data_IF_124834282067
#
_entry.id   IF_124834282067
#
_cell.length_a   1.000
_cell.length_b   1.000
_cell.length_c   1.000
_cell.angle_alpha   90.00
_cell.angle_beta   90.00
_cell.angle_gamma   90.00
#
_symmetry.space_group_name_H-M   'P 1'
#
loop_
_entity.id
_entity.type
_entity.pdbx_description
1 polymer ?
#
# COMPACT_ATOMS: atom_id res chain seq x y z
N UNK A 1 64.71 -18.62 -34.96
CA UNK A 1 64.10 -18.57 -36.06
C UNK A 1 62.57 -19.01 -35.82
N UNK A 2 62.13 -20.51 -36.23
CA UNK A 2 60.97 -21.02 -35.96
C UNK A 2 60.07 -20.39 -34.28
N UNK A 3 60.98 -20.64 -33.34
CA UNK A 3 60.38 -20.10 -31.97
C UNK A 3 60.15 -18.06 -32.36
N UNK A 4 60.55 -18.21 -32.81
CA UNK A 4 60.71 -16.53 -32.57
C UNK A 4 59.01 -15.81 -33.38
N UNK A 5 59.07 -16.12 -34.75
CA UNK A 5 57.89 -16.23 -36.02
C UNK A 5 56.64 -16.84 -35.22
N UNK A 6 56.77 -17.98 -34.24
CA UNK A 6 55.49 -18.06 -33.86
C UNK A 6 54.74 -17.25 -32.19
N UNK A 7 56.30 -16.37 -31.42
CA UNK A 7 55.84 -15.76 -30.52
C UNK A 7 55.20 -14.57 -31.61
N UNK A 8 56.03 -13.55 -32.39
CA UNK A 8 55.70 -12.49 -32.77
C UNK A 8 54.05 -13.11 -33.28
N UNK A 9 53.47 -13.71 -34.21
CA UNK A 9 52.39 -14.24 -34.46
C UNK A 9 51.42 -13.89 -33.24
N UNK A 10 51.83 -14.84 -31.52
CA UNK A 10 51.01 -14.51 -31.08
C UNK A 10 51.01 -13.36 -30.34
N UNK A 11 51.69 -12.54 -30.11
CA UNK A 11 51.92 -11.03 -30.13
C UNK A 11 50.71 -10.19 -30.67
N UNK A 12 50.46 -10.69 -32.20
CA UNK A 12 49.50 -9.81 -32.96
C UNK A 12 48.38 -9.92 -33.17
N UNK A 13 48.47 -11.60 -32.59
CA UNK A 13 46.50 -11.73 -32.19
C UNK A 13 46.34 -11.61 -30.88
N UNK A 14 47.16 -11.21 -30.45
CA UNK A 14 46.73 -10.86 -28.70
C UNK A 14 46.57 -9.08 -28.93
N UNK A 15 47.45 -8.42 -30.10
CA UNK A 15 47.51 -6.91 -30.17
C UNK A 15 45.96 -7.06 -31.34
N UNK A 16 45.72 -7.69 -31.83
CA UNK A 16 44.60 -7.36 -32.58
C UNK A 16 43.29 -7.70 -31.68
N UNK A 17 42.71 -8.71 -30.57
CA UNK A 17 41.90 -9.09 -29.49
C UNK A 17 41.93 -7.74 -28.64
N UNK A 18 43.01 -7.24 -28.63
CA UNK A 18 42.91 -6.19 -27.58
C UNK A 18 42.13 -4.25 -28.52
N UNK A 19 42.87 -4.65 -29.55
CA UNK A 19 42.29 -3.46 -30.60
C UNK A 19 40.64 -3.83 -30.47
N UNK A 20 40.65 -4.93 -30.73
CA UNK A 20 38.67 -5.03 -30.80
C UNK A 20 38.63 -4.64 -29.40
N UNK A 21 37.95 -5.51 -28.60
CA UNK A 21 37.58 -5.20 -27.16
C UNK A 21 37.75 -3.81 -27.12
N UNK A 22 38.55 -2.86 -27.43
CA UNK A 22 38.99 -1.70 -26.92
C UNK A 22 37.39 -0.96 -27.85
N UNK A 23 37.64 -1.13 -29.05
CA UNK A 23 37.02 -0.62 -30.09
C UNK A 23 35.03 -1.03 -29.99
N UNK A 24 34.80 -2.21 -29.13
CA UNK A 24 33.65 -2.74 -29.24
C UNK A 24 33.08 -2.20 -27.44
N UNK A 25 34.32 -2.19 -26.55
CA UNK A 25 33.74 -2.00 -25.06
C UNK A 25 32.40 -1.36 -24.67
N UNK A 26 32.12 -0.52 -25.10
CA UNK A 26 31.38 0.59 -24.06
C UNK A 26 30.10 -0.60 -24.32
N UNK A 27 29.51 -0.38 -25.75
CA UNK A 27 28.74 -1.42 -25.91
C UNK A 27 28.62 -2.98 -25.32
N UNK A 28 29.57 -3.26 -25.54
CA UNK A 28 29.65 -4.99 -24.71
C UNK A 28 29.33 -4.98 -22.93
N UNK A 29 30.10 -3.56 -22.46
CA UNK A 29 29.43 -3.37 -20.91
C UNK A 29 28.88 -3.14 -20.74
N UNK A 30 27.55 -2.44 -21.57
CA UNK A 30 26.45 -1.89 -21.62
C UNK A 30 25.61 -3.09 -21.53
N UNK A 31 25.18 -4.00 -22.27
CA UNK A 31 25.15 -5.19 -23.11
C UNK A 31 24.58 -6.09 -22.03
N UNK A 32 26.33 -6.43 -21.24
CA UNK A 32 26.34 -7.37 -20.12
C UNK A 32 25.69 -7.01 -19.32
N UNK A 33 25.27 -5.70 -19.00
CA UNK A 33 24.77 -5.40 -18.00
C UNK A 33 23.00 -5.40 -18.08
N UNK A 34 22.84 -4.98 -19.27
CA UNK A 34 21.62 -5.37 -19.85
C UNK A 34 20.82 -6.38 -19.59
N UNK A 35 21.50 -7.73 -20.24
CA UNK A 35 21.13 -9.24 -20.03
C UNK A 35 20.95 -9.95 -18.83
N UNK A 36 21.56 -9.26 -17.55
CA UNK A 36 21.28 -9.73 -16.34
C UNK A 36 19.76 -9.22 -15.93
N UNK A 37 19.37 -8.56 -16.51
CA UNK A 37 18.11 -7.45 -16.03
C UNK A 37 16.66 -8.10 -16.65
N UNK A 38 17.05 -7.62 -18.35
CA UNK A 38 16.20 -8.29 -19.10
C UNK A 38 15.85 -9.20 -19.37
N UNK A 39 14.48 -9.93 -19.20
CA UNK A 39 14.84 -11.29 -19.64
C UNK A 39 13.88 -11.54 -20.94
N UNK A 40 13.42 -10.52 -21.82
CA UNK A 40 12.83 -10.90 -23.16
C UNK A 40 12.73 -11.59 -24.18
N UNK A 41 12.26 -12.59 -24.74
CA UNK A 41 13.18 -13.72 -25.30
C UNK A 41 13.36 -13.39 -26.45
N UNK A 42 13.16 -12.36 -26.89
CA UNK A 42 13.09 -12.02 -28.86
C UNK A 42 14.70 -11.13 -28.11
N UNK A 43 14.82 -10.62 -27.38
CA UNK A 43 16.37 -9.69 -27.04
C UNK A 43 17.00 -10.51 -26.75
N UNK A 44 16.82 -11.40 -25.67
CA UNK A 44 17.98 -12.72 -25.83
C UNK A 44 18.25 -13.64 -26.67
N UNK A 45 17.22 -13.54 -27.76
CA UNK A 45 18.05 -14.21 -28.93
C UNK A 45 19.07 -13.83 -29.60
N UNK A 46 18.31 -12.49 -29.20
CA UNK A 46 19.53 -11.26 -30.47
C UNK A 46 20.60 -11.54 -30.11
N UNK A 47 21.00 -11.31 -28.70
CA UNK A 47 22.26 -10.83 -28.02
C UNK A 47 23.16 -12.28 -27.71
N UNK A 48 21.89 -13.23 -27.97
CA UNK A 48 22.95 -14.63 -28.14
C UNK A 48 23.72 -14.97 -29.53
N UNK A 49 22.82 -14.43 -30.70
CA UNK A 49 23.08 -14.11 -31.88
C UNK A 49 24.39 -14.10 -31.80
N UNK A 50 24.28 -12.03 -31.34
CA UNK A 50 25.88 -11.56 -31.27
C UNK A 50 26.87 -12.27 -30.67
N UNK A 51 26.63 -12.99 -29.72
CA UNK A 51 27.55 -13.71 -29.06
C UNK A 51 28.53 -14.81 -29.86
N UNK A 52 27.65 -15.46 -30.52
CA UNK A 52 27.95 -16.71 -31.39
C UNK A 52 28.52 -16.28 -32.77
N UNK A 53 28.07 -14.86 -32.95
CA UNK A 53 28.96 -14.46 -34.00
C UNK A 53 30.38 -13.99 -33.80
N UNK A 54 30.60 -13.06 -32.74
CA UNK A 54 32.17 -12.99 -31.90
C UNK A 54 32.63 -14.39 -31.81
N UNK A 55 32.25 -15.56 -30.97
CA UNK A 55 32.70 -16.85 -30.73
C UNK A 55 33.60 -16.75 -32.30
N UNK A 56 32.62 -16.95 -33.39
CA UNK A 56 32.90 -17.59 -34.14
C UNK A 56 34.44 -16.62 -35.09
N UNK A 57 34.40 -15.38 -35.02
CA UNK A 57 35.24 -14.97 -35.51
C UNK A 57 36.72 -14.68 -35.21
N UNK A 58 36.55 -14.81 -33.46
CA UNK A 58 37.31 -15.30 -32.49
C UNK A 58 38.34 -16.13 -33.14
N UNK A 59 37.62 -17.38 -33.55
CA UNK A 59 38.32 -18.87 -34.39
C UNK A 59 39.16 -18.12 -35.23
N UNK A 60 38.59 -17.17 -36.12
CA UNK A 60 39.90 -16.63 -37.40
C UNK A 60 39.90 -15.58 -37.37
N UNK A 61 40.73 -15.16 -36.82
CA UNK A 61 41.50 -13.35 -36.28
C UNK A 61 41.85 -12.86 -37.48
N UNK A 62 42.34 -13.45 -38.66
CA UNK A 62 42.37 -12.85 -39.80
C UNK A 62 40.83 -12.01 -40.20
N UNK A 63 39.50 -12.45 -39.87
CA UNK A 63 38.80 -11.84 -40.78
C UNK A 63 38.23 -10.85 -39.93
N UNK A 64 39.06 -10.13 -38.64
CA UNK A 64 38.99 -8.71 -38.02
C UNK A 64 39.23 -7.90 -38.71
N UNK A 65 38.59 -7.08 -39.62
CA UNK A 65 39.15 -5.81 -40.12
C UNK A 65 38.37 -4.83 -39.78
N UNK A 66 38.59 -3.86 -40.08
CA UNK A 66 38.00 -2.83 -39.81
C UNK A 66 36.36 -2.44 -39.99
N UNK A 67 35.99 -2.99 -41.45
CA UNK A 67 34.62 -3.00 -41.82
C UNK A 67 33.65 -4.13 -40.75
N UNK A 68 34.50 -5.00 -40.65
CA UNK A 68 33.79 -5.83 -39.68
C UNK A 68 33.66 -5.51 -38.29
N UNK A 69 34.80 -4.77 -37.66
CA UNK A 69 34.79 -3.90 -36.24
C UNK A 69 33.80 -2.57 -36.14
N UNK A 70 33.42 -2.30 -37.55
CA UNK A 70 32.76 -0.88 -37.85
C UNK A 70 30.61 -1.56 -37.91
N UNK A 71 30.86 -2.97 -38.66
CA UNK A 71 29.59 -3.46 -38.65
C UNK A 71 29.41 -3.79 -37.13
N UNK A 72 29.69 -5.05 -37.10
CA UNK A 72 29.32 -5.36 -35.63
C UNK A 72 29.44 -4.30 -34.21
N UNK A 73 29.55 -2.90 -34.49
CA UNK A 73 29.49 -2.18 -33.39
C UNK A 73 28.13 -1.37 -33.62
N UNK A 74 27.83 -1.67 -34.98
CA UNK A 74 26.57 -1.03 -35.68
C UNK A 74 25.38 -1.74 -35.19
N UNK A 75 25.30 -3.17 -35.07
CA UNK A 75 24.55 -4.19 -34.84
C UNK A 75 24.43 -4.09 -33.26
N UNK A 76 25.34 -3.86 -32.22
CA UNK A 76 25.58 -4.13 -30.88
C UNK A 76 24.72 -2.58 -30.99
N UNK A 77 25.00 -1.59 -31.44
CA UNK A 77 24.02 -0.44 -31.12
C UNK A 77 22.84 -0.51 -31.03
N UNK A 78 22.33 -1.27 -32.29
CA UNK A 78 21.06 -1.34 -32.90
C UNK A 78 20.39 -2.21 -31.68
N UNK A 79 20.81 -3.32 -31.60
CA UNK A 79 20.21 -3.76 -29.72
C UNK A 79 20.33 -3.19 -28.79
N UNK A 80 21.58 -2.37 -28.26
CA UNK A 80 20.85 -1.20 -27.31
C UNK A 80 19.79 -0.72 -27.04
N UNK A 81 19.69 -0.21 -28.54
CA UNK A 81 18.00 0.87 -28.81
C UNK A 81 17.18 -0.15 -28.46
N UNK A 82 17.13 -1.47 -29.16
CA UNK A 82 16.22 -2.11 -29.01
C UNK A 82 15.87 -2.79 -27.75
N UNK A 83 16.98 -2.55 -26.34
CA UNK A 83 17.28 -2.67 -25.23
C UNK A 83 16.41 -1.33 -24.45
N UNK A 84 16.75 -0.34 -24.82
CA UNK A 84 16.32 0.97 -24.50
C UNK A 84 15.02 0.84 -24.57
N UNK A 85 14.18 0.34 -25.73
CA UNK A 85 12.67 1.35 -26.41
C UNK A 85 11.85 -0.07 -25.09
N UNK A 86 12.41 -1.13 -25.06
CA UNK A 86 12.02 -2.67 -24.56
C UNK A 86 11.93 -2.21 -22.86
N UNK A 87 12.94 -1.68 -22.70
CA UNK A 87 13.12 -1.19 -20.96
C UNK A 87 12.28 -0.10 -20.54
N UNK A 88 12.00 0.88 -21.12
CA UNK A 88 10.80 2.09 -21.32
C UNK A 88 9.89 1.94 -21.09
N UNK A 89 8.88 1.22 -22.45
CA UNK A 89 8.05 0.67 -22.00
C UNK A 89 7.79 -0.43 -20.63
N UNK A 90 8.07 -1.08 -20.54
CA UNK A 90 8.53 -2.07 -19.20
C UNK A 90 8.53 -1.09 -17.75
N UNK A 91 9.44 0.16 -17.98
CA UNK A 91 9.10 0.83 -17.05
C UNK A 91 7.69 1.77 -16.18
N UNK A 92 7.21 2.11 -17.83
CA UNK A 92 5.97 3.35 -18.11
C UNK A 92 4.88 2.21 -17.33
N UNK A 93 4.90 0.71 -18.21
CA UNK A 93 4.27 -0.19 -17.64
C UNK A 93 4.04 -0.35 -15.53
N UNK A 94 5.10 -0.05 -14.92
CA UNK A 94 5.37 -0.59 -13.86
C UNK A 94 5.49 0.42 -12.50
N UNK A 95 5.51 1.81 -13.57
CA UNK A 95 5.68 3.04 -12.23
C UNK A 95 5.15 3.93 -12.73
N UNK A 96 4.09 4.43 -11.88
CA UNK A 96 3.66 5.79 -11.69
C UNK A 96 4.16 7.12 -12.35
N UNK A 97 3.19 7.47 -13.36
CA UNK A 97 3.59 8.93 -13.60
C UNK A 97 3.16 9.87 -12.97
N UNK A 98 3.50 11.01 -13.39
CA UNK A 98 2.89 12.42 -12.74
C UNK A 98 1.62 12.74 -12.38
N UNK A 99 0.64 11.94 -13.26
CA UNK A 99 -1.03 11.86 -13.53
C UNK A 99 -1.26 10.60 -12.33
N UNK A 100 -0.85 9.96 -12.05
CA UNK A 100 -0.68 8.41 -11.34
C UNK A 100 -0.49 8.71 -9.96
N UNK A 101 0.87 9.54 -10.09
CA UNK A 101 1.50 9.99 -8.64
C UNK A 101 0.11 10.80 -7.57
N UNK A 102 -0.77 11.79 -8.71
CA UNK A 102 -1.32 12.46 -8.24
C UNK A 102 -2.95 11.87 -7.72
N UNK A 103 -2.70 10.90 -8.37
CA UNK A 103 -4.60 10.61 -8.32
C UNK A 103 -4.07 9.48 -7.19
N UNK A 104 -2.67 9.45 -6.28
CA UNK A 104 -2.20 7.95 -5.47
C UNK A 104 -2.84 9.12 -4.31
N UNK A 105 -2.08 10.39 -4.92
CA UNK A 105 -2.09 11.20 -3.60
C UNK A 105 -3.48 11.70 -3.07
N UNK A 106 -4.78 12.09 -4.33
CA UNK A 106 -5.67 12.10 -4.01
C UNK A 106 -6.16 10.98 -2.88
N UNK A 107 -6.08 9.87 -3.80
CA UNK A 107 -6.42 8.56 -2.96
C UNK A 107 -5.95 8.62 -1.54
N UNK A 108 -4.82 9.00 -1.08
CA UNK A 108 -4.21 8.50 -0.10
C UNK A 108 -4.67 9.84 1.23
N UNK A 109 -5.08 11.09 0.43
CA UNK A 109 -5.81 11.87 1.46
C UNK A 109 -7.41 12.35 1.09
N UNK A 110 -8.21 11.28 0.54
CA UNK A 110 -9.23 11.42 0.34
C UNK A 110 -10.00 10.75 1.69
N UNK A 111 -11.36 11.56 1.94
CA UNK A 111 -12.44 11.24 3.08
C UNK A 111 -12.73 10.18 3.20
N UNK A 112 -12.72 9.11 1.95
CA UNK A 112 -13.38 7.88 2.13
C UNK A 112 -12.35 6.56 2.32
N UNK A 113 -10.91 6.83 2.45
CA UNK A 113 -9.88 6.48 3.00
C UNK A 113 -9.51 6.80 4.76
N UNK A 114 -9.61 7.94 4.80
CA UNK A 114 -9.24 8.80 6.40
C UNK A 114 -10.92 8.12 7.09
N UNK A 115 -12.01 7.97 6.86
CA UNK A 115 -12.90 7.71 7.04
C UNK A 115 -13.27 5.83 7.54
N UNK A 116 -12.50 5.23 6.79
CA UNK A 116 -12.27 3.76 6.45
C UNK A 116 -10.88 3.54 7.68
N UNK A 117 -10.09 4.52 7.74
CA UNK A 117 -9.24 4.23 9.49
C UNK A 117 -9.36 4.73 10.23
N UNK A 118 -10.60 4.96 10.52
CA UNK A 118 -11.32 5.84 11.66
C UNK A 118 -12.51 4.68 12.17
N UNK A 119 -12.85 4.02 11.82
CA UNK A 119 -14.05 3.09 11.61
C UNK A 119 -13.25 1.85 12.10
N UNK A 120 -11.96 1.32 11.92
CA UNK A 120 -11.52 0.61 12.46
C UNK A 120 -10.94 0.80 13.67
N UNK A 121 -11.11 1.30 14.45
CA UNK A 121 -11.57 2.17 15.63
C UNK A 121 -13.08 1.43 16.68
N UNK A 122 -13.78 1.39 15.89
CA UNK A 122 -15.14 0.01 16.70
C UNK A 122 -15.29 -1.17 16.86
N UNK A 123 -14.71 -2.15 17.29
CA UNK A 123 -14.31 -3.35 18.01
C UNK A 123 -14.92 -4.28 17.22
N UNK A 124 -14.49 -5.51 17.10
CA UNK A 124 -15.23 -6.73 16.93
C UNK A 124 -16.41 -6.90 15.81
N UNK A 125 -16.56 -5.62 15.06
CA UNK A 125 -17.62 -5.83 13.61
C UNK A 125 -16.75 -6.06 12.16
N UNK A 126 -15.54 -4.84 12.68
CA UNK A 126 -14.98 -5.17 10.79
C UNK A 126 -14.28 -5.72 10.69
N UNK A 127 -13.95 -6.29 9.65
CA UNK A 127 -12.58 -6.90 8.97
C UNK A 127 -11.86 -6.17 8.74
N UNK A 128 -11.14 -5.55 9.60
CA UNK A 128 -9.72 -4.37 9.27
C UNK A 128 -8.80 -4.82 8.32
N UNK A 129 -8.13 -6.58 8.00
CA UNK A 129 -7.70 -7.03 7.14
C UNK A 129 -7.90 -6.60 5.91
N UNK A 130 -9.41 -6.40 5.08
CA UNK A 130 -9.59 -6.03 3.86
C UNK A 130 -8.96 -4.75 3.46
N UNK A 131 -8.93 -3.98 5.10
CA UNK A 131 -8.57 -2.30 4.76
C UNK A 131 -6.93 -2.74 4.44
N UNK A 132 -6.63 -3.17 5.20
CA UNK A 132 -5.22 -3.33 5.22
C UNK A 132 -4.61 -3.55 4.03
N UNK A 133 -5.02 -4.68 3.06
CA UNK A 133 -4.95 -5.46 1.80
C UNK A 133 -5.07 -4.16 0.91
N UNK A 134 -6.03 -2.92 0.95
CA UNK A 134 -5.71 -2.00 0.05
C UNK A 134 -4.99 -1.01 0.53
N UNK A 135 -4.42 -0.95 1.43
CA UNK A 135 -3.63 -0.03 1.65
C UNK A 135 -2.12 -0.56 1.57
N UNK A 136 -2.04 -2.12 1.35
CA UNK A 136 -0.50 -2.64 1.02
C UNK A 136 -0.69 -2.64 -0.28
N UNK A 137 -1.68 -2.66 -1.29
CA UNK A 137 -1.86 -2.71 -2.83
C UNK A 137 -1.36 -1.34 -2.84
N UNK A 138 -1.79 0.21 -2.57
CA UNK A 138 -1.43 1.64 -2.86
C UNK A 138 -0.32 1.37 -2.20
N UNK A 139 0.56 1.24 -0.98
CA UNK A 139 1.62 1.33 -0.52
C UNK A 139 2.88 0.64 -1.64
N UNK A 140 2.57 -0.33 -2.46
CA UNK A 140 3.29 -1.38 -3.16
C UNK A 140 3.32 -0.48 -4.75
N UNK A 141 2.48 0.63 -4.55
CA UNK A 141 2.70 1.30 -6.27
C UNK A 141 3.65 2.14 -6.01
N UNK A 142 5.08 1.84 -6.93
CA UNK A 142 6.59 2.98 -6.90
C UNK A 142 5.92 4.22 -8.35
N UNK A 143 6.57 5.32 -7.64
CA UNK A 143 6.32 6.69 -8.82
C UNK A 143 7.72 6.23 -9.15
N UNK A 144 7.66 6.78 -10.82
CA UNK A 144 8.77 7.06 -11.26
C UNK A 144 8.45 7.68 -12.48
N UNK A 145 9.12 8.99 -13.49
CA UNK A 145 8.41 9.50 -14.58
C UNK A 145 9.91 10.55 -14.60
N UNK A 146 10.82 10.35 -14.05
CA UNK A 146 11.96 11.41 -14.68
C UNK A 146 12.74 10.80 -15.69
N UNK A 147 12.59 9.24 -15.98
CA UNK A 147 13.59 8.43 -16.97
C UNK A 147 13.15 8.77 -18.06
N UNK A 148 14.57 8.92 -18.68
CA UNK A 148 14.32 9.61 -20.16
C UNK A 148 15.39 8.71 -21.05
N UNK A 149 14.87 8.49 -22.23
CA UNK A 149 16.11 7.46 -23.43
C UNK A 149 17.28 7.93 -23.13
N UNK A 150 17.74 9.45 -22.80
CA UNK A 150 19.21 9.27 -23.09
C UNK A 150 19.87 9.31 -21.59
N UNK A 151 19.43 8.83 -20.48
CA UNK A 151 19.42 8.33 -19.24
C UNK A 151 19.77 6.81 -19.38
N UNK A 152 19.17 5.97 -20.30
CA UNK A 152 19.42 4.79 -20.89
C UNK A 152 20.43 4.86 -21.74
N UNK A 153 21.17 5.93 -22.30
CA UNK A 153 21.94 5.76 -23.64
C UNK A 153 23.50 5.21 -22.32
N UNK A 154 23.44 5.90 -20.98
CA UNK A 154 24.63 5.60 -21.07
C UNK A 154 24.88 4.86 -19.11
N UNK A 155 22.86 4.16 -18.99
CA UNK A 155 23.09 3.56 -17.47
C UNK A 155 22.00 2.38 -18.25
N UNK A 156 22.24 0.81 -17.88
CA UNK A 156 21.64 0.45 -18.84
C UNK A 156 20.13 0.27 -17.38
N UNK A 157 20.00 0.88 -16.32
CA UNK A 157 19.07 0.83 -15.23
C UNK A 157 18.50 1.93 -15.19
N UNK A 158 17.65 2.22 -14.49
CA UNK A 158 16.61 3.52 -14.40
C UNK A 158 17.80 4.48 -13.46
N UNK A 159 18.34 5.17 -13.47
CA UNK A 159 19.43 5.80 -12.11
C UNK A 159 18.69 6.38 -11.21
N UNK A 160 17.53 6.95 -11.02
CA UNK A 160 16.12 7.37 -10.67
C UNK A 160 15.39 6.33 -9.76
N UNK A 161 15.00 5.16 -10.25
CA UNK A 161 14.05 4.08 -8.86
C UNK A 161 14.66 3.17 -8.79
N UNK A 162 16.23 2.57 -9.67
CA UNK A 162 16.62 1.15 -10.19
C UNK A 162 16.05 -0.07 -10.64
N UNK A 163 15.15 0.90 -11.43
CA UNK A 163 14.02 -0.63 -11.87
C UNK A 163 14.55 -1.82 -12.44
N UNK A 164 14.19 -3.26 -12.09
CA UNK A 164 14.42 -4.31 -12.39
C UNK A 164 13.92 -5.01 -12.79
N UNK A 165 13.28 -5.17 -14.33
CA UNK A 165 12.63 -5.89 -15.03
C UNK A 165 12.60 -7.28 -14.79
N UNK A 166 13.73 -8.21 -14.55
CA UNK A 166 13.93 -9.46 -13.82
C UNK A 166 13.22 -9.51 -12.52
N UNK A 167 12.66 -8.81 -11.22
CA UNK A 167 11.90 -8.51 -10.21
C UNK A 167 10.88 -8.39 -10.54
N UNK A 168 9.90 -9.68 -9.71
CA UNK A 168 8.29 -9.38 -9.76
C UNK A 168 7.89 -7.80 -9.48
N UNK A 169 7.24 -7.24 -9.93
CA UNK A 169 6.60 -5.88 -10.22
C UNK A 169 5.13 -6.47 -10.89
N UNK A 170 4.27 -5.39 -10.23
CA UNK A 170 2.45 -5.61 -10.75
C UNK A 170 2.61 -4.52 -11.50
N UNK A 171 1.70 -4.36 -12.79
CA UNK A 171 1.58 -3.53 -13.36
C UNK A 171 0.70 -2.14 -12.78
N UNK A 172 1.10 -1.17 -12.90
CA UNK A 172 0.52 0.23 -12.21
C UNK A 172 -0.80 0.68 -13.52
N UNK A 173 -1.23 0.17 -14.59
CA UNK A 173 -2.36 0.72 -14.98
C UNK A 173 -3.31 -0.06 -14.53
N UNK A 174 -4.45 0.85 -14.13
CA UNK A 174 -5.81 0.24 -13.97
C UNK A 174 -5.88 -0.14 -12.19
N UNK A 175 -4.49 -0.18 -12.08
CA UNK A 175 -4.73 -0.64 -10.01
C UNK A 175 -5.37 0.21 -9.55
N UNK A 176 -5.09 1.53 -9.70
CA UNK A 176 -5.59 2.95 -9.36
C UNK A 176 -7.02 2.88 -8.95
N UNK A 177 -7.40 2.97 -10.08
CA UNK A 177 -9.25 2.80 -10.47
C UNK A 177 -9.73 1.35 -9.10
N UNK A 178 -8.55 0.11 -9.72
CA UNK A 178 -9.27 -1.00 -8.57
C UNK A 178 -9.01 -0.32 -7.23
N UNK A 179 -8.26 -0.08 -6.74
CA UNK A 179 -8.30 0.76 -5.90
C UNK A 179 -9.28 2.05 -5.02
N UNK A 180 -9.85 2.53 -6.00
CA UNK A 180 -11.31 3.51 -5.85
C UNK A 180 -12.17 2.57 -5.49
N UNK A 181 -12.76 1.60 -6.45
CA UNK A 181 -13.56 0.24 -6.31
C UNK A 181 -13.27 0.12 -5.37
N UNK A 182 -12.21 -0.70 -4.04
CA UNK A 182 -12.16 -1.25 -3.27
C UNK A 182 -12.39 -0.47 -2.08
N UNK A 183 -12.41 0.68 -2.24
CA UNK A 183 -12.40 1.62 -1.40
C UNK A 183 -13.73 1.83 -1.13
N UNK A 184 -14.50 2.30 -2.27
CA UNK A 184 -15.84 2.52 -2.45
C UNK A 184 -16.83 1.26 -1.71
N UNK A 185 -16.42 0.08 -2.40
CA UNK A 185 -16.93 -1.38 -1.97
C UNK A 185 -17.06 -1.67 -0.53
N UNK A 186 -15.41 -1.31 0.06
CA UNK A 186 -15.60 -1.54 1.62
C UNK A 186 -16.33 -0.56 2.27
N UNK A 187 -16.63 0.86 1.49
CA UNK A 187 -16.83 1.71 2.94
C UNK A 187 -18.44 1.40 3.00
N UNK A 188 -19.04 0.92 1.29
CA UNK A 188 -20.50 0.51 1.32
C UNK A 188 -20.77 -0.90 2.46
N UNK A 189 -19.88 -1.78 2.38
CA UNK A 189 -19.65 -3.32 3.48
C UNK A 189 -19.69 -3.03 4.24
N UNK A 190 -18.89 -1.82 5.19
CA UNK A 190 -18.97 -1.26 6.73
C UNK A 190 -19.98 -0.83 6.83
N UNK A 191 -20.79 0.30 6.45
CA UNK A 191 -21.49 0.90 6.50
C UNK A 191 -22.84 0.21 6.40
N UNK A 192 -22.87 -1.04 6.01
CA UNK A 192 -24.51 -1.78 6.27
C UNK A 192 -24.06 -3.19 7.41
N UNK A 193 -22.86 -3.54 7.58
CA UNK A 193 -22.44 -3.98 8.72
C UNK A 193 -22.48 -3.64 10.35
N UNK A 194 -22.47 -2.11 10.33
CA UNK A 194 -22.53 -1.40 11.29
C UNK A 194 -24.12 -1.07 11.31
N UNK A 195 -24.66 -1.06 10.43
CA UNK A 195 -26.24 -0.70 9.95
C UNK A 195 -27.16 -1.78 10.76
N UNK A 196 -26.56 -2.87 10.15
CA UNK A 196 -27.58 -4.48 10.80
C UNK A 196 -27.02 -4.67 11.93
N UNK A 197 -25.76 -4.90 12.38
CA UNK A 197 -25.57 -4.64 14.08
C UNK A 197 -26.18 -3.36 14.95
N UNK A 198 -26.36 -2.58 14.51
CA UNK A 198 -26.96 -1.70 15.40
C UNK A 198 -28.66 -1.89 15.42
N UNK A 199 -29.13 -2.52 14.55
CA UNK A 199 -30.42 -3.00 14.30
C UNK A 199 -30.67 -4.54 14.73
N UNK A 200 -29.75 -5.07 15.10
CA UNK A 200 -29.81 -5.98 15.96
C UNK A 200 -31.18 -5.66 17.47
N UNK A 201 -31.86 -6.83 17.37
CA UNK A 201 -32.88 -6.25 18.64
C UNK A 201 -32.49 -5.93 20.08
N UNK A 202 -31.07 -6.62 20.03
CA UNK A 202 -30.62 -6.61 21.59
C UNK A 202 -29.85 -5.43 21.86
N UNK A 203 -29.13 -5.15 20.75
CA UNK A 203 -28.50 -3.44 20.37
C UNK A 203 -29.74 -2.17 20.47
N UNK A 204 -30.73 -2.52 19.99
CA UNK A 204 -31.46 -1.51 18.85
C UNK A 204 -32.03 -0.63 20.52
N UNK A 205 -32.67 -1.64 21.61
CA UNK A 205 -32.94 -0.92 22.60
C UNK A 205 -32.27 -0.38 23.55
N UNK A 206 -30.83 -0.37 23.11
CA UNK A 206 -29.53 0.26 24.32
C UNK A 206 -29.62 1.59 23.72
N UNK A 207 -30.12 1.79 22.37
CA UNK A 207 -29.98 3.27 21.83
C UNK A 207 -30.65 4.54 22.95
N UNK A 208 -31.73 4.21 23.46
CA UNK A 208 -32.53 4.96 24.39
C UNK A 208 -31.98 5.43 25.60
N UNK A 209 -30.35 4.42 25.61
CA UNK A 209 -29.57 4.72 26.83
C UNK A 209 -28.15 5.54 26.52
N UNK A 210 -27.98 6.03 25.05
CA UNK A 210 -27.14 7.04 24.92
C UNK A 210 -27.61 8.16 25.17
N UNK A 211 -26.22 9.38 25.10
CA UNK A 211 -26.35 10.95 25.24
C UNK A 211 -27.29 11.39 23.88
N UNK A 212 -28.22 12.38 24.23
CA UNK A 212 -29.09 12.94 23.33
C UNK A 212 -28.18 13.34 21.87
N UNK A 213 -27.02 13.47 22.01
CA UNK A 213 -25.97 13.94 20.64
C UNK A 213 -25.86 12.49 19.86
N UNK A 214 -25.42 11.24 20.96
CA UNK A 214 -25.11 10.35 20.18
C UNK A 214 -26.52 9.31 19.60
N UNK A 215 -27.32 9.36 19.91
CA UNK A 215 -29.00 9.01 19.78
C UNK A 215 -29.23 9.63 18.18
N UNK A 216 -29.25 11.16 18.20
CA UNK A 216 -28.99 11.95 17.15
C UNK A 216 -28.52 11.74 15.55
N UNK A 217 -26.97 10.78 15.92
CA UNK A 217 -26.79 10.62 15.07
C UNK A 217 -26.77 9.30 14.46
N UNK A 218 -27.10 8.29 15.16
CA UNK A 218 -27.21 7.11 15.48
C UNK A 218 -28.64 6.86 14.04
N UNK A 219 -29.69 7.63 14.87
CA UNK A 219 -31.24 7.30 14.45
C UNK A 219 -30.87 8.21 12.91
N UNK A 220 -30.04 8.99 12.78
CA UNK A 220 -29.65 9.77 11.00
C UNK A 220 -28.71 8.46 10.23
N UNK A 221 -28.23 7.81 10.76
CA UNK A 221 -27.19 6.64 9.98
C UNK A 221 -28.39 5.93 10.07
N UNK A 222 -29.32 5.45 11.00
CA UNK A 222 -30.46 4.25 10.52
C UNK A 222 -31.52 4.78 9.31
N UNK A 223 -32.04 5.98 9.49
CA UNK A 223 -32.66 6.77 8.70
C UNK A 223 -32.18 6.86 7.14
N UNK A 224 -31.16 7.34 6.92
CA UNK A 224 -30.77 7.89 5.78
C UNK A 224 -29.68 6.64 5.01
N UNK A 225 -29.50 5.49 6.09
CA UNK A 225 -28.72 4.86 5.46
C UNK A 225 -27.31 5.21 5.48
N UNK A 226 -26.36 5.85 5.96
CA UNK A 226 -25.40 6.58 5.07
C UNK A 226 -24.47 6.90 6.54
N UNK A 227 -23.18 6.50 6.73
CA UNK A 227 -22.74 7.43 7.63
C UNK A 227 -22.12 8.44 7.51
N UNK A 228 -21.84 9.18 8.74
CA UNK A 228 -22.05 10.64 9.18
C UNK A 228 -20.69 10.92 7.67
N UNK A 229 -20.85 11.87 7.23
CA UNK A 229 -19.63 12.67 6.17
C UNK A 229 -18.30 12.84 6.72
N UNK A 230 -17.91 13.10 8.18
CA UNK A 230 -16.99 13.01 9.01
C UNK A 230 -16.98 12.11 10.15
N UNK A 231 -16.39 10.80 10.15
CA UNK A 231 -16.47 10.05 11.55
C UNK A 231 -15.45 10.65 12.49
N UNK A 232 -16.00 11.15 13.33
CA UNK A 232 -14.97 11.83 14.83
C UNK A 232 -15.33 10.48 16.10
N UNK A 233 -14.85 10.61 16.76
CA UNK A 233 -14.53 10.13 18.30
C UNK A 233 -15.99 9.88 18.75
N UNK A 234 -16.55 11.03 18.98
CA UNK A 234 -18.31 10.62 19.36
C UNK A 234 -19.29 9.65 18.50
N UNK A 235 -18.97 9.45 17.31
CA UNK A 235 -20.10 8.65 16.68
C UNK A 235 -19.38 7.32 17.02
N UNK A 236 -17.47 7.08 16.94
CA UNK A 236 -16.84 5.37 17.18
C UNK A 236 -17.38 5.00 18.64
N UNK A 237 -17.02 6.21 19.77
CA UNK A 237 -17.75 5.91 20.73
C UNK A 237 -19.38 5.60 20.80
N UNK A 238 -19.93 6.13 20.33
CA UNK A 238 -21.34 5.88 19.87
C UNK A 238 -22.13 4.44 19.83
N UNK A 239 -21.15 3.99 18.93
CA UNK A 239 -21.27 2.28 17.89
C UNK A 239 -20.74 1.73 19.15
N UNK A 240 -19.35 1.71 19.52
CA UNK A 240 -19.10 0.67 20.60
C UNK A 240 -19.44 0.61 21.65
N UNK A 241 -19.99 1.79 22.24
CA UNK A 241 -20.97 1.54 23.80
C UNK A 241 -22.26 0.67 23.14
N UNK A 242 -23.19 0.62 22.12
CA UNK A 242 -23.88 -0.01 21.68
C UNK A 242 -23.25 -1.63 21.34
N UNK A 243 -22.36 -1.52 20.80
CA UNK A 243 -21.78 -3.24 20.74
C UNK A 243 -21.89 -3.52 21.99
N UNK A 244 -21.03 -3.13 23.31
CA UNK A 244 -20.66 -3.52 24.60
C UNK A 244 -21.61 -4.16 24.85
N UNK A 245 -23.06 -3.55 25.05
CA UNK A 245 -24.19 -3.70 25.89
C UNK A 245 -24.23 -2.83 26.72
N UNK A 246 -25.37 -2.05 27.06
CA UNK A 246 -25.75 -1.22 28.32
C UNK A 246 -26.58 -1.95 29.42
N UNK A 247 -26.03 -1.62 30.80
CA UNK A 247 -26.81 -1.76 31.92
C UNK A 247 -27.65 -0.71 32.54
N UNK A 248 -28.66 -0.63 32.20
CA UNK A 248 -29.48 -0.15 32.79
C UNK A 248 -29.82 -0.70 34.47
N UNK A 249 -29.91 0.50 34.81
CA UNK A 249 -30.10 1.02 35.82
C UNK A 249 -30.92 2.11 36.74
N UNK A 250 -32.49 1.43 37.00
CA UNK A 250 -33.38 2.62 37.70
C UNK A 250 -32.96 2.60 39.12
N UNK A 251 -33.48 4.00 39.55
CA UNK A 251 -33.36 4.36 40.88
C UNK A 251 -34.28 5.41 41.05
N UNK A 252 -35.03 5.10 42.08
CA UNK A 252 -36.42 6.49 42.28
C UNK A 252 -35.67 7.91 43.19
N UNK A 253 -36.22 8.69 43.00
CA UNK A 253 -36.34 9.68 43.81
C UNK A 253 -35.77 9.59 45.49
N UNK A 254 -37.21 8.26 45.69
CA UNK A 254 -37.89 8.29 47.09
C UNK A 254 -36.23 7.67 47.98
N UNK A 255 -35.79 6.36 46.84
CA UNK A 255 -35.13 5.61 47.48
C UNK A 255 -33.98 6.45 47.39
N UNK A 256 -33.45 6.92 46.65
CA UNK A 256 -32.29 7.89 46.74
C UNK A 256 -32.44 8.89 48.09
N UNK A 257 -33.44 9.24 48.14
CA UNK A 257 -33.48 10.24 49.33
C UNK A 257 -33.47 9.59 50.80
N UNK A 258 -34.02 8.08 50.94
CA UNK A 258 -33.98 7.42 51.55
C UNK A 258 -32.36 7.15 52.06
N UNK A 259 -32.04 6.79 51.10
CA UNK A 259 -30.50 6.36 50.97
C UNK A 259 -29.06 7.13 51.72
N UNK A 260 -29.59 8.34 51.72
CA UNK A 260 -28.90 9.60 51.59
C UNK A 260 -29.30 10.10 52.93
N UNK A 261 -30.26 10.19 53.39
CA UNK A 261 -30.67 10.83 53.83
C UNK A 261 -30.60 10.23 55.56
N UNK A 262 -31.44 9.01 55.67
CA UNK A 262 -31.39 8.44 56.79
C UNK A 262 -32.39 8.83 57.61
N UNK A 263 -32.52 8.08 59.27
CA UNK A 263 -33.71 8.78 60.08
C UNK A 263 -32.91 10.29 60.67
N UNK A 264 -32.11 10.52 60.45
CA UNK A 264 -31.64 12.15 60.91
C UNK A 264 -30.90 13.04 60.52
N UNK A 265 -30.61 14.12 60.95
CA UNK A 265 -29.51 15.49 60.61
C UNK A 265 -28.33 14.28 59.73
N UNK A 266 -27.88 14.87 59.01
CA UNK A 266 -26.38 13.84 58.65
C UNK A 266 -25.15 14.93 57.89
N UNK A 267 -24.12 14.56 58.44
CA UNK A 267 -23.23 15.94 58.03
C UNK A 267 -22.78 15.81 56.44
N UNK A 268 -21.79 16.60 56.06
CA UNK A 268 -21.59 16.75 54.25
C UNK A 268 -20.99 15.41 54.30
N UNK A 269 -20.11 15.08 54.60
CA UNK A 269 -19.05 14.03 54.65
C UNK A 269 -19.86 12.39 54.86
N UNK A 270 -21.05 12.02 55.86
CA UNK A 270 -21.76 11.67 55.89
C UNK A 270 -22.66 11.06 54.65
N UNK A 271 -22.92 12.36 54.08
CA UNK A 271 -24.02 12.38 53.17
C UNK A 271 -23.09 12.00 51.76
N UNK A 272 -21.73 12.08 51.12
CA UNK A 272 -20.74 11.89 50.52
C UNK A 272 -20.87 10.01 50.20
N UNK A 273 -20.67 9.77 51.49
CA UNK A 273 -20.10 8.37 51.70
C UNK A 273 -21.76 8.02 51.63
N UNK A 274 -22.80 7.92 51.94
CA UNK A 274 -23.89 7.38 51.88
C UNK A 274 -24.00 7.36 50.31
N UNK A 275 -24.20 8.36 49.69
CA UNK A 275 -24.57 8.36 48.69
C UNK A 275 -23.46 7.71 47.32
N UNK A 276 -22.19 7.30 47.60
CA UNK A 276 -21.18 6.32 47.03
C UNK A 276 -21.71 4.74 47.57
N UNK A 277 -21.55 4.63 48.62
CA UNK A 277 -22.16 3.74 49.19
C UNK A 277 -23.35 2.94 48.26
N UNK A 278 -24.49 3.57 48.43
CA UNK A 278 -25.35 3.68 47.31
C UNK A 278 -25.66 3.29 46.02
N UNK A 279 -24.75 3.82 45.46
CA UNK A 279 -24.33 3.66 43.97
C UNK A 279 -23.22 2.78 43.86
N UNK A 280 -22.33 2.22 44.86
CA UNK A 280 -21.56 1.09 44.51
C UNK A 280 -22.62 -0.41 44.83
N UNK A 281 -23.38 -0.34 45.48
CA UNK A 281 -24.70 -1.25 45.95
C UNK A 281 -25.57 -1.66 44.74
N UNK A 282 -25.86 -0.63 43.92
CA UNK A 282 -26.64 -0.43 42.95
C UNK A 282 -26.25 -1.30 41.62
N UNK A 283 -24.79 -0.76 41.78
CA UNK A 283 -23.97 -1.27 40.35
C UNK A 283 -22.77 -2.95 40.52
N UNK A 284 -23.18 -3.20 41.73
CA UNK A 284 -21.77 -4.14 42.37
C UNK A 284 -22.65 -5.37 41.54
N UNK A 285 -21.58 -5.77 40.95
CA UNK A 285 -21.13 -7.18 40.12
C UNK A 285 -21.37 -6.42 38.57
N UNK A 286 -21.22 -5.07 38.19
CA UNK A 286 -21.80 -4.93 36.83
C UNK A 286 -20.41 -3.89 36.06
N UNK A 287 -19.93 -3.90 35.24
CA UNK A 287 -19.21 -3.15 34.57
C UNK A 287 -19.97 -1.79 34.94
N UNK A 288 -19.10 -0.84 35.63
CA UNK A 288 -19.28 1.00 35.67
C UNK A 288 -19.40 1.71 34.76
N UNK A 289 -18.69 0.99 34.03
CA UNK A 289 -18.64 1.42 31.93
C UNK A 289 -19.75 1.29 31.26
N UNK A 290 -20.40 0.19 30.98
CA UNK A 290 -21.72 -0.05 30.81
C UNK A 290 -22.60 0.38 31.40
N UNK A 291 -22.89 0.78 32.85
CA UNK A 291 -23.41 1.05 33.90
C UNK A 291 -24.27 2.35 33.03
N UNK A 292 -25.88 2.53 32.97
CA UNK A 292 -26.45 3.89 32.90
C UNK A 292 -27.58 3.77 33.79
N UNK A 293 -27.47 5.24 34.50
CA UNK A 293 -28.46 5.16 35.99
C UNK A 293 -29.83 5.97 35.17
N UNK A 294 -30.96 5.95 36.05
CA UNK A 294 -31.87 6.49 35.16
C UNK A 294 -32.54 7.23 36.36
N UNK A 295 -32.60 7.97 36.55
CA UNK A 295 -33.88 8.87 37.85
C UNK A 295 -35.10 8.54 37.54
N UNK A 296 -36.00 8.28 38.11
CA UNK A 296 -37.30 7.95 37.92
C UNK A 296 -37.90 8.94 39.04
#
# INVERSE_FOLDING_TARGET
>A
MKKQAAVLQQLTEIDRIKELKSKIDANTTYLSGAEVVLKDKSWVESINKLKLKMETVLKNLDSIDDDFVRTFNIELAELKNQYISIYMDLHKKHRLDYNGDNAKKKIMQGSILNNLKKLTAIKDILPAVKLKNVQDKIAGLKTCYNLTEHDLESKFMCPYCQYNPSESSYPVYGVLDSVEDDLDNLYQEWTGIIINSIEDPMVSENISYLKAKQQKEITKLLTTRKLPTVIDRDFILAVNTLMQGLEKVEVSMDDMKKAIAGDGPVSVDDMRSRFEKYLDELTKGKDENKVRIIIK
#
